data_IF_977423678890
#
_entry.id   IF_977423678890
#
_cell.length_a   1.000
_cell.length_b   1.000
_cell.length_c   1.000
_cell.angle_alpha   90.00
_cell.angle_beta   90.00
_cell.angle_gamma   90.00
#
_symmetry.space_group_name_H-M   'P 1'
#
loop_
_entity.id
_entity.type
_entity.pdbx_description
1 polymer ?
#
# COMPACT_ATOMS: atom_id res chain seq x y z
N UNK A 1 20.10 63.27 -5.23
CA UNK A 1 21.09 63.32 -6.32
C UNK A 1 22.25 63.36 -6.37
N UNK A 2 23.11 62.64 -7.18
CA UNK A 2 24.72 62.46 -7.51
C UNK A 2 24.36 60.78 -5.98
N UNK A 3 25.48 59.82 -6.75
CA UNK A 3 25.57 59.69 -8.28
C UNK A 3 26.24 58.13 -8.35
N UNK A 4 26.06 57.35 -9.37
CA UNK A 4 26.04 56.01 -9.78
C UNK A 4 27.45 55.78 -9.95
N UNK A 5 28.25 54.99 -9.51
CA UNK A 5 29.78 54.00 -9.67
C UNK A 5 29.32 52.98 -9.94
N UNK A 6 29.64 52.83 -11.66
CA UNK A 6 30.15 51.62 -12.16
C UNK A 6 31.43 50.90 -12.24
N UNK A 7 31.19 50.11 -11.41
CA UNK A 7 32.27 48.95 -11.19
C UNK A 7 31.75 48.28 -12.48
N UNK A 8 33.03 47.55 -13.39
CA UNK A 8 32.87 46.56 -14.54
C UNK A 8 34.03 45.64 -13.74
N UNK A 9 33.33 44.62 -13.68
CA UNK A 9 34.39 43.46 -13.82
C UNK A 9 33.98 42.26 -14.55
N UNK A 10 34.70 42.19 -15.87
CA UNK A 10 34.83 40.76 -16.43
C UNK A 10 35.84 39.92 -16.17
N UNK A 11 34.86 38.56 -15.57
CA UNK A 11 35.84 37.36 -16.08
C UNK A 11 34.70 36.31 -16.62
N UNK A 12 35.17 35.43 -17.76
CA UNK A 12 34.96 35.35 -18.66
C UNK A 12 34.41 33.58 -18.26
N UNK A 13 32.82 32.79 -18.50
CA UNK A 13 33.02 32.00 -18.29
C UNK A 13 33.25 30.79 -18.63
N UNK A 14 34.13 29.38 -17.66
CA UNK A 14 35.01 28.70 -18.59
C UNK A 14 34.04 27.84 -19.14
N UNK A 15 34.24 27.65 -20.53
CA UNK A 15 33.34 27.15 -21.01
C UNK A 15 33.94 25.56 -20.98
N UNK A 16 32.61 24.73 -20.54
CA UNK A 16 32.79 23.26 -20.51
C UNK A 16 31.86 22.63 -21.86
N UNK A 17 32.67 22.48 -22.60
CA UNK A 17 31.81 21.62 -24.02
C UNK A 17 31.20 20.71 -23.93
N UNK A 18 29.99 20.86 -24.24
CA UNK A 18 29.13 19.81 -24.65
C UNK A 18 28.81 18.82 -25.49
N UNK A 19 30.06 17.58 -25.38
CA UNK A 19 29.28 17.10 -26.81
C UNK A 19 28.22 16.63 -26.92
N UNK A 20 27.17 16.93 -27.81
CA UNK A 20 26.09 16.09 -28.16
C UNK A 20 26.51 14.50 -28.40
N UNK A 21 25.22 14.10 -26.82
CA UNK A 21 25.07 12.47 -26.93
C UNK A 21 24.29 12.43 -28.30
N UNK A 22 24.42 11.69 -29.08
CA UNK A 22 24.26 10.81 -30.26
C UNK A 22 23.29 9.39 -29.34
N UNK A 23 21.89 9.13 -29.26
CA UNK A 23 21.58 7.94 -28.91
C UNK A 23 22.21 7.07 -29.80
N UNK A 24 23.31 6.07 -29.20
CA UNK A 24 23.65 5.11 -29.93
C UNK A 24 22.14 4.13 -29.56
N UNK A 25 21.17 3.81 -30.47
CA UNK A 25 19.88 2.82 -29.81
C UNK A 25 21.05 1.28 -29.76
N UNK A 26 21.13 0.57 -28.78
CA UNK A 26 20.88 -0.70 -29.07
C UNK A 26 19.76 -2.03 -29.51
N UNK A 27 20.39 -2.55 -30.69
CA UNK A 27 19.09 -3.39 -31.02
C UNK A 27 18.19 -4.19 -29.62
N UNK A 28 16.99 -3.81 -29.76
CA UNK A 28 16.43 -4.94 -28.60
C UNK A 28 16.34 -6.31 -29.34
N UNK A 29 16.97 -7.21 -28.58
CA UNK A 29 16.90 -8.67 -29.16
C UNK A 29 15.57 -9.10 -27.82
N UNK A 30 14.88 -9.57 -28.56
CA UNK A 30 13.49 -10.30 -28.04
C UNK A 30 14.33 -11.97 -27.16
N UNK A 31 14.26 -11.93 -25.78
CA UNK A 31 14.89 -13.15 -24.96
C UNK A 31 13.63 -13.67 -25.53
N UNK A 32 13.54 -15.04 -26.02
CA UNK A 32 13.07 -16.16 -25.81
C UNK A 32 12.51 -16.36 -24.38
N UNK A 33 11.31 -16.45 -24.01
CA UNK A 33 11.11 -16.97 -22.92
C UNK A 33 11.01 -18.71 -22.66
N UNK A 34 11.46 -19.36 -21.86
CA UNK A 34 11.38 -20.70 -21.60
C UNK A 34 10.28 -21.02 -21.60
N UNK A 35 9.99 -21.88 -22.50
CA UNK A 35 8.22 -22.41 -22.54
C UNK A 35 8.20 -23.40 -21.17
N UNK A 36 7.52 -22.71 -20.01
CA UNK A 36 6.93 -23.68 -18.96
C UNK A 36 6.49 -24.97 -19.35
N UNK A 37 6.73 -25.69 -19.23
CA UNK A 37 5.66 -27.00 -19.80
C UNK A 37 5.72 -27.62 -18.85
N UNK A 38 4.11 -27.38 -18.57
CA UNK A 38 2.45 -27.89 -18.26
C UNK A 38 2.59 -29.07 -18.22
N UNK A 39 3.67 -30.01 -17.23
CA UNK A 39 3.35 -32.05 -17.56
C UNK A 39 1.32 -32.26 -16.92
N UNK A 40 0.92 -31.65 -17.97
CA UNK A 40 -0.74 -32.36 -17.40
C UNK A 40 -0.54 -33.40 -17.03
N UNK A 41 -1.44 -34.06 -16.22
CA UNK A 41 -1.48 -35.15 -15.45
C UNK A 41 -2.37 -35.50 -16.49
N UNK A 42 -2.04 -36.58 -17.79
CA UNK A 42 -3.24 -37.15 -18.67
C UNK A 42 -3.52 -38.23 -17.55
N UNK A 43 -5.00 -37.52 -17.59
CA UNK A 43 -6.18 -38.71 -17.41
C UNK A 43 -6.31 -40.06 -18.15
N UNK A 44 -5.62 -41.04 -18.43
CA UNK A 44 -5.90 -41.90 -19.23
C UNK A 44 -7.33 -42.64 -18.52
N UNK A 45 -8.46 -41.98 -19.45
CA UNK A 45 -10.27 -43.02 -19.34
C UNK A 45 -9.71 -44.62 -19.48
N UNK A 46 -9.72 -45.62 -18.64
CA UNK A 46 -9.40 -46.73 -19.45
C UNK A 46 -10.88 -47.33 -19.58
N UNK A 47 -11.52 -47.22 -20.60
CA UNK A 47 -12.45 -48.24 -20.85
C UNK A 47 -11.62 -50.01 -20.69
N UNK A 48 -13.11 -50.34 -19.81
CA UNK A 48 -12.37 -51.56 -19.72
C UNK A 48 -13.72 -52.39 -19.38
N UNK A 49 -14.18 -53.25 -20.29
CA UNK A 49 -15.60 -53.86 -20.19
C UNK A 49 -15.24 -55.23 -19.77
N UNK A 50 -16.60 -55.66 -19.45
CA UNK A 50 -16.54 -56.74 -17.91
C UNK A 50 -15.87 -58.21 -18.12
N UNK A 51 -15.75 -58.41 -17.09
CA UNK A 51 -15.52 -60.07 -17.06
C UNK A 51 -15.40 -60.06 -15.51
N UNK A 52 -15.75 -60.66 -14.29
CA UNK A 52 -15.78 -60.72 -13.03
C UNK A 52 -14.17 -61.52 -12.27
N UNK A 53 -13.63 -61.37 -11.34
CA UNK A 53 -13.32 -62.38 -10.32
C UNK A 53 -13.21 -61.51 -8.71
N UNK A 54 -13.40 -62.36 -8.00
CA UNK A 54 -14.10 -61.53 -6.33
C UNK A 54 -13.05 -60.29 -5.75
N UNK A 55 -13.58 -59.19 -4.61
CA UNK A 55 -12.85 -58.23 -4.53
C UNK A 55 -11.94 -58.93 -3.43
N UNK A 56 -10.70 -59.37 -3.21
CA UNK A 56 -9.27 -59.11 -1.71
C UNK A 56 -9.66 -57.54 -1.90
N UNK A 57 -10.20 -57.00 -0.44
CA UNK A 57 -10.42 -55.50 0.42
C UNK A 57 -8.60 -55.42 0.14
N UNK A 58 -8.66 -54.20 -0.77
CA UNK A 58 -7.01 -54.13 -0.19
C UNK A 58 -7.19 -52.39 0.47
N UNK A 59 -7.28 -52.14 1.67
CA UNK A 59 -7.30 -51.12 2.52
C UNK A 59 -6.23 -50.01 1.69
N UNK A 60 -6.92 -48.53 1.85
CA UNK A 60 -6.17 -47.67 1.30
C UNK A 60 -5.61 -47.36 2.68
N UNK A 61 -4.01 -47.39 2.70
CA UNK A 61 -3.14 -47.10 3.16
C UNK A 61 -3.21 -45.49 3.65
N UNK A 62 -3.85 -44.83 4.32
CA UNK A 62 -4.26 -43.32 4.35
C UNK A 62 -3.05 -42.35 4.55
N UNK A 63 -2.73 -42.27 3.37
CA UNK A 63 -1.41 -41.10 3.48
C UNK A 63 -1.66 -39.59 4.59
N UNK A 64 -1.28 -39.47 5.51
CA UNK A 64 -1.29 -38.73 6.78
C UNK A 64 -0.51 -37.73 6.29
N UNK A 65 -0.90 -36.69 5.33
CA UNK A 65 -0.49 -35.64 5.22
C UNK A 65 -0.17 -35.20 6.37
N UNK A 66 0.75 -35.00 6.80
CA UNK A 66 1.39 -34.47 8.27
C UNK A 66 1.51 -32.81 7.75
N UNK A 67 0.50 -31.87 7.44
CA UNK A 67 0.60 -30.52 7.17
C UNK A 67 1.32 -30.49 8.50
N UNK A 68 2.14 -29.95 8.93
CA UNK A 68 2.98 -29.24 10.25
C UNK A 68 2.07 -28.14 10.13
N UNK A 69 0.92 -27.91 11.11
CA UNK A 69 0.24 -27.10 11.68
C UNK A 69 1.15 -25.73 11.22
N UNK A 70 0.49 -24.45 10.35
CA UNK A 70 0.42 -23.45 10.18
C UNK A 70 1.40 -22.82 12.41
N UNK A 71 2.42 -22.08 11.90
CA UNK A 71 3.26 -21.38 12.91
C UNK A 71 2.18 -20.28 13.48
N UNK A 72 1.81 -20.32 14.68
CA UNK A 72 0.78 -19.30 15.11
C UNK A 72 1.80 -18.56 16.14
N UNK A 73 1.82 -17.07 15.11
CA UNK A 73 3.15 -16.18 15.82
C UNK A 73 2.48 -15.44 16.90
N UNK A 74 3.07 -14.91 17.69
CA UNK A 74 2.81 -14.06 18.75
C UNK A 74 2.69 -12.47 18.40
N UNK A 75 3.19 -12.40 17.79
CA UNK A 75 3.63 -10.74 17.04
C UNK A 75 3.54 -10.98 15.44
N UNK A 76 3.02 -10.00 15.22
CA UNK A 76 3.18 -9.82 13.17
C UNK A 76 3.50 -8.44 13.47
N UNK A 77 4.34 -7.91 12.45
CA UNK A 77 5.03 -6.74 11.91
C UNK A 77 4.24 -6.60 10.44
N UNK A 78 3.40 -5.56 10.48
CA UNK A 78 2.75 -5.22 9.16
C UNK A 78 3.17 -3.43 8.73
N UNK A 79 3.80 -3.17 7.19
CA UNK A 79 4.34 -1.81 6.81
C UNK A 79 3.22 -1.78 5.62
N UNK A 80 2.67 -0.33 5.58
CA UNK A 80 1.94 0.16 4.55
C UNK A 80 2.45 1.40 3.59
N UNK A 81 2.45 1.54 2.65
CA UNK A 81 2.73 2.44 2.18
C UNK A 81 1.10 3.00 0.95
N UNK A 82 1.12 4.97 1.16
CA UNK A 82 0.55 5.31 0.22
C UNK A 82 0.51 6.60 -0.91
N UNK A 83 0.40 6.83 -1.81
CA UNK A 83 0.39 7.88 -2.49
C UNK A 83 -0.31 8.41 -3.18
N UNK A 84 -1.36 9.88 -3.08
CA UNK A 84 -2.38 9.81 -3.89
C UNK A 84 -1.53 11.42 -5.08
N UNK A 85 -2.41 11.48 -5.72
CA UNK A 85 -2.14 13.27 -6.10
C UNK A 85 -3.14 14.12 -5.32
N UNK A 86 -2.36 15.70 -5.55
CA UNK A 86 -3.16 16.47 -4.92
C UNK A 86 -3.73 17.38 -6.16
N UNK A 87 -4.83 17.57 -6.53
CA UNK A 87 -5.27 18.37 -7.50
C UNK A 87 -6.60 19.52 -6.86
N UNK A 88 -6.63 20.84 -7.60
CA UNK A 88 -7.53 21.66 -7.51
C UNK A 88 -8.72 21.05 -7.46
N UNK A 89 -9.56 21.63 -6.75
CA UNK A 89 -11.08 20.85 -6.70
C UNK A 89 -12.13 19.47 -6.01
N UNK A 90 -10.79 19.36 -5.60
CA UNK A 90 -10.95 17.99 -4.67
C UNK A 90 -10.70 17.89 -3.24
N UNK A 91 -11.44 17.28 -2.36
CA UNK A 91 -11.43 17.30 -1.01
C UNK A 91 -10.13 16.62 -0.66
N UNK A 92 -9.67 17.71 0.88
CA UNK A 92 -8.40 16.76 1.27
C UNK A 92 -8.96 15.69 2.75
N UNK A 93 -9.39 14.39 2.50
CA UNK A 93 -9.43 13.69 3.44
C UNK A 93 -8.77 13.02 4.16
N UNK A 94 -8.13 13.04 5.20
CA UNK A 94 -6.94 12.75 6.31
C UNK A 94 -7.80 11.96 7.21
N UNK A 95 -7.28 10.63 7.39
CA UNK A 95 -7.66 9.64 8.96
C UNK A 95 -9.44 9.90 9.17
N UNK A 96 -10.15 9.92 7.77
CA UNK A 96 -11.82 10.16 7.73
C UNK A 96 -11.82 11.91 8.23
N UNK A 97 -11.23 12.40 8.52
CA UNK A 97 -11.03 14.31 8.93
C UNK A 97 -10.95 15.36 7.59
N UNK A 98 -11.97 15.67 7.08
CA UNK A 98 -11.61 16.97 5.77
C UNK A 98 -10.94 18.12 6.76
N UNK A 99 -9.92 18.10 5.88
CA UNK A 99 -8.81 19.47 6.11
C UNK A 99 -9.00 20.22 4.61
N UNK A 100 -9.38 21.77 5.41
CA UNK A 100 -9.35 23.08 4.65
C UNK A 100 -8.18 22.83 3.83
N UNK A 101 -7.91 23.12 2.04
CA UNK A 101 -7.31 23.07 1.62
C UNK A 101 -7.41 23.71 0.15
N UNK A 102 -6.39 24.46 -0.72
CA UNK A 102 -6.90 24.50 -2.09
C UNK A 102 -6.42 23.26 -3.14
N UNK A 103 -6.03 22.38 -2.67
CA UNK A 103 -6.14 21.04 -3.25
C UNK A 103 -6.51 19.57 -2.46
N UNK A 104 -6.77 18.59 -2.93
CA UNK A 104 -7.46 17.80 -2.38
C UNK A 104 -6.85 15.77 -3.24
N UNK A 105 -7.50 14.97 -2.87
CA UNK A 105 -6.96 14.05 -3.48
C UNK A 105 -8.13 13.51 -4.69
N UNK A 106 -7.48 13.46 -5.98
CA UNK A 106 -7.98 12.63 -6.53
C UNK A 106 -7.49 11.38 -6.93
N UNK A 107 -8.62 10.71 -6.49
CA UNK A 107 -8.94 9.20 -6.26
C UNK A 107 -10.32 8.53 -6.24
N UNK A 108 -10.77 7.33 -6.90
CA UNK A 108 -11.91 6.34 -7.00
C UNK A 108 -12.85 6.57 -5.60
N UNK A 109 -11.90 6.25 -4.86
CA UNK A 109 -12.15 6.61 -3.46
C UNK A 109 -12.62 7.85 -3.07
N UNK A 110 -12.85 8.36 -1.70
CA UNK A 110 -12.51 9.47 -0.95
C UNK A 110 -11.13 10.07 -0.56
N UNK A 111 -10.14 8.97 -1.34
CA UNK A 111 -8.60 9.49 -1.41
C UNK A 111 -7.77 9.63 0.14
N UNK A 112 -8.21 8.90 1.20
CA UNK A 112 -7.54 8.57 2.27
C UNK A 112 -6.55 7.88 2.59
N UNK A 113 -5.57 8.45 2.08
CA UNK A 113 -4.04 8.20 1.82
C UNK A 113 -3.75 7.68 3.43
N UNK A 114 -4.21 7.92 4.61
CA UNK A 114 -3.81 7.76 5.79
C UNK A 114 -4.69 6.50 6.20
N UNK A 115 -6.11 6.01 5.64
CA UNK A 115 -6.58 4.94 6.33
C UNK A 115 -6.32 3.69 5.04
N UNK A 116 -6.02 3.90 3.84
CA UNK A 116 -5.17 3.19 2.55
C UNK A 116 -4.31 2.02 3.43
N UNK A 117 -2.93 3.44 3.75
CA UNK A 117 -1.57 2.68 4.57
C UNK A 117 -1.87 2.20 5.68
N UNK A 118 -2.71 2.28 6.66
CA UNK A 118 -2.83 1.40 7.65
C UNK A 118 -3.63 0.31 7.34
N UNK A 119 -4.95 -0.04 6.43
CA UNK A 119 -5.52 -1.33 5.87
C UNK A 119 -4.44 -2.32 5.44
N UNK A 120 -3.55 -1.80 4.71
CA UNK A 120 -2.41 -2.53 4.04
C UNK A 120 -1.14 -2.67 5.04
N UNK A 121 -0.92 -2.17 5.67
CA UNK A 121 -0.67 -2.54 7.06
C UNK A 121 -0.77 -3.83 7.47
N UNK A 122 -2.08 -3.73 8.31
CA UNK A 122 -3.13 -4.40 8.61
C UNK A 122 -2.95 -5.81 8.31
N UNK A 123 -3.36 -5.91 6.72
CA UNK A 123 -3.46 -7.01 5.82
C UNK A 123 -2.40 -7.69 5.41
N UNK A 124 -1.31 -6.92 5.29
CA UNK A 124 0.50 -6.93 5.03
C UNK A 124 0.77 -8.01 6.66
N UNK A 125 0.82 -7.62 7.62
CA UNK A 125 1.17 -8.40 8.97
C UNK A 125 0.51 -9.36 8.85
N UNK A 126 -1.27 -9.93 8.43
CA UNK A 126 -1.50 -11.07 8.15
C UNK A 126 -1.34 -12.02 7.15
N UNK A 127 -0.63 -11.21 6.31
CA UNK A 127 -0.16 -12.23 4.99
C UNK A 127 -1.17 -12.24 4.33
N UNK A 128 -2.52 -11.41 3.99
CA UNK A 128 -3.18 -11.24 2.91
C UNK A 128 -3.20 -10.75 2.35
N UNK A 129 -4.37 -10.60 0.90
CA UNK A 129 -4.30 -9.39 -0.12
C UNK A 129 -4.14 -8.22 -0.04
N UNK A 130 -3.70 -7.52 -0.40
CA UNK A 130 -3.37 -6.14 -0.30
C UNK A 130 -5.02 -5.76 -0.92
N UNK A 131 -4.97 -4.29 0.03
CA UNK A 131 -6.15 -3.40 -0.50
C UNK A 131 -6.45 -3.27 -1.94
N UNK A 132 -5.91 -3.04 -2.69
CA UNK A 132 -6.42 -3.19 -4.33
C UNK A 132 -7.06 -4.24 -5.11
N UNK A 133 -6.57 -5.84 -4.12
CA UNK A 133 -7.20 -7.12 -4.19
C UNK A 133 -8.35 -7.00 -3.57
N UNK A 134 -8.42 -6.55 -2.33
CA UNK A 134 -9.81 -6.98 -1.81
C UNK A 134 -10.89 -6.01 -2.33
N UNK A 135 -10.72 -4.91 -2.74
CA UNK A 135 -11.42 -3.60 -3.12
C UNK A 135 -11.11 -3.24 -4.48
N UNK A 136 -11.08 -3.82 -5.37
CA UNK A 136 -10.86 -3.75 -6.63
C UNK A 136 -11.59 -1.83 -7.17
N UNK A 137 -11.17 -1.18 -7.50
CA UNK A 137 -11.56 0.19 -8.78
C UNK A 137 -13.12 -0.54 -9.57
N UNK A 138 -12.49 -1.55 -10.00
CA UNK A 138 -13.67 -2.12 -10.76
C UNK A 138 -15.14 -2.52 -10.55
N UNK A 139 -15.28 -2.96 -9.23
CA UNK A 139 -16.28 -2.99 -8.38
C UNK A 139 -17.24 -1.92 -8.29
N UNK A 140 -17.99 -1.82 -8.70
CA UNK A 140 -19.39 -0.44 -8.52
C UNK A 140 -19.34 -0.38 -7.46
N UNK A 141 -19.48 -1.41 -6.13
CA UNK A 141 -19.59 -1.28 -4.53
C UNK A 141 -18.54 -0.22 -4.28
N UNK A 142 -17.25 -0.56 -4.13
CA UNK A 142 -16.72 0.53 -3.76
C UNK A 142 -16.09 1.68 -4.29
N UNK A 143 -16.83 2.25 -5.31
CA UNK A 143 -16.96 3.54 -6.02
C UNK A 143 -17.53 4.34 -5.13
N UNK A 144 -16.55 5.78 -4.54
CA UNK A 144 -16.98 6.65 -3.61
C UNK A 144 -17.04 6.22 -2.16
N UNK A 145 -16.75 4.96 -2.19
CA UNK A 145 -16.91 4.61 -0.78
C UNK A 145 -16.08 5.10 0.30
N UNK A 146 -16.55 5.36 1.65
CA UNK A 146 -15.43 5.76 2.61
C UNK A 146 -14.15 4.91 3.07
N UNK A 147 -13.12 5.60 3.25
CA UNK A 147 -11.94 4.69 3.66
C UNK A 147 -12.38 3.90 4.99
N UNK A 148 -13.04 4.34 5.89
CA UNK A 148 -13.76 4.04 6.86
C UNK A 148 -14.02 2.51 6.75
N UNK A 149 -14.88 2.18 5.31
CA UNK A 149 -15.53 0.72 5.21
C UNK A 149 -14.25 -0.23 5.05
N UNK A 150 -13.31 0.12 4.59
CA UNK A 150 -12.38 -0.61 4.44
C UNK A 150 -10.99 -0.71 5.77
N UNK A 151 -11.12 0.13 6.42
CA UNK A 151 -10.95 0.00 7.46
C UNK A 151 -11.31 -1.08 8.65
N UNK A 152 -12.86 -0.90 8.72
CA UNK A 152 -13.67 -1.93 9.42
C UNK A 152 -13.28 -3.21 9.06
N UNK A 153 -13.37 -3.73 7.79
CA UNK A 153 -13.09 -4.94 7.39
C UNK A 153 -11.57 -5.00 7.86
N UNK A 154 -10.83 -4.79 7.17
CA UNK A 154 -9.60 -5.33 7.85
C UNK A 154 -9.26 -5.20 9.17
N UNK A 155 -10.09 -4.68 9.97
CA UNK A 155 -9.96 -4.89 11.81
C UNK A 155 -10.99 -6.14 11.82
N UNK A 156 -12.08 -6.63 10.97
CA UNK A 156 -12.29 -7.77 10.82
C UNK A 156 -12.02 -8.96 10.50
N UNK A 157 -10.85 -8.47 9.17
CA UNK A 157 -10.27 -9.66 9.11
C UNK A 157 -8.89 -9.88 10.41
N UNK A 158 -8.48 -9.10 10.66
CA UNK A 158 -7.44 -8.98 11.99
C UNK A 158 -7.76 -10.13 13.10
N UNK A 159 -9.40 -9.72 13.71
CA UNK A 159 -10.43 -10.17 14.46
C UNK A 159 -10.33 -11.96 14.58
N UNK A 160 -10.89 -12.41 13.00
CA UNK A 160 -11.18 -13.28 12.30
C UNK A 160 -9.79 -14.45 12.63
N UNK A 161 -8.71 -13.41 12.03
CA UNK A 161 -7.46 -14.21 12.06
C UNK A 161 -6.82 -14.51 13.66
N UNK A 162 -7.68 -13.74 14.97
CA UNK A 162 -7.28 -13.89 15.61
C UNK A 162 -6.07 -13.04 16.77
N UNK A 163 -5.75 -11.91 16.02
CA UNK A 163 -5.38 -10.26 16.33
C UNK A 163 -5.82 -9.51 17.06
N UNK A 164 -4.84 -8.85 17.35
CA UNK A 164 -5.55 -7.70 17.44
C UNK A 164 -4.27 -6.66 17.68
N UNK A 165 -4.70 -5.05 17.97
CA UNK A 165 -3.28 -3.69 17.65
C UNK A 165 -2.74 -4.03 19.12
N UNK A 166 -1.29 -4.18 18.69
CA UNK A 166 -0.50 -4.05 19.94
C UNK A 166 -0.01 -2.49 20.01
N UNK A 167 0.77 -1.67 18.73
CA UNK A 167 0.55 -0.33 18.53
C UNK A 167 0.29 0.11 17.21
N UNK A 168 0.58 1.33 16.72
CA UNK A 168 0.32 1.23 15.20
C UNK A 168 0.94 2.95 15.04
N UNK A 169 2.13 2.83 14.50
CA UNK A 169 2.63 4.43 13.94
C UNK A 169 3.06 4.65 12.70
N UNK A 170 2.23 5.70 12.59
CA UNK A 170 1.95 6.40 10.95
C UNK A 170 2.70 7.87 10.67
N UNK A 171 3.12 8.18 9.71
CA UNK A 171 3.87 9.46 9.06
C UNK A 171 3.11 9.67 8.04
N UNK A 172 2.60 10.88 7.72
CA UNK A 172 1.83 11.48 6.64
C UNK A 172 3.26 12.54 6.01
N UNK A 173 3.25 12.43 4.62
CA UNK A 173 4.48 13.74 4.38
C UNK A 173 3.37 14.62 3.42
N UNK A 174 3.47 15.70 3.80
CA UNK A 174 2.69 16.71 3.33
C UNK A 174 3.37 17.94 3.57
N UNK A 175 3.78 18.60 2.45
CA UNK A 175 4.16 20.24 2.64
C UNK A 175 2.86 21.00 2.78
N UNK A 176 1.88 21.14 2.54
CA UNK A 176 0.41 22.08 2.88
C UNK A 176 -0.69 21.25 2.90
N UNK A 177 -1.43 21.75 3.93
CA UNK A 177 -1.24 22.32 4.96
C UNK A 177 -0.36 22.15 6.36
N UNK A 178 -0.63 22.77 7.26
CA UNK A 178 0.13 22.20 8.23
C UNK A 178 -1.07 21.35 9.17
N UNK A 179 -0.73 19.93 9.74
CA UNK A 179 -1.64 18.95 10.04
C UNK A 179 -1.83 19.20 11.84
N UNK A 180 -1.03 19.46 12.40
CA UNK A 180 -0.82 19.63 13.64
C UNK A 180 -1.90 20.23 14.31
N UNK A 181 -2.97 21.38 13.91
CA UNK A 181 -3.98 21.50 14.96
C UNK A 181 -5.23 20.52 14.28
N UNK A 182 -5.02 19.31 13.20
CA UNK A 182 -5.76 18.29 12.96
C UNK A 182 -5.32 16.89 13.81
N UNK A 183 -4.33 17.32 14.26
CA UNK A 183 -3.55 15.52 14.92
C UNK A 183 -3.95 14.91 15.73
N UNK A 184 -4.56 15.39 16.54
CA UNK A 184 -5.86 14.96 17.91
C UNK A 184 -6.68 14.37 17.15
N UNK A 185 -7.55 15.33 16.58
CA UNK A 185 -8.67 14.87 15.58
C UNK A 185 -8.52 13.69 15.09
N UNK A 186 -7.86 13.51 14.11
CA UNK A 186 -7.44 12.34 13.72
C UNK A 186 -6.74 11.58 13.78
N UNK A 187 -6.22 11.35 15.26
CA UNK A 187 -5.98 10.18 15.90
C UNK A 187 -6.81 9.32 16.80
N UNK A 188 -7.97 10.18 17.38
CA UNK A 188 -8.81 9.83 18.20
C UNK A 188 -9.74 9.37 16.94
N UNK A 189 -10.19 9.70 16.33
CA UNK A 189 -11.13 8.90 14.76
C UNK A 189 -10.01 7.42 14.47
N UNK A 190 -9.20 7.67 14.17
CA UNK A 190 -8.19 6.72 13.85
C UNK A 190 -8.20 5.61 14.97
N UNK A 191 -8.35 5.61 16.35
CA UNK A 191 -8.67 4.87 17.28
C UNK A 191 -10.02 4.08 17.20
N UNK A 192 -10.74 5.12 17.28
CA UNK A 192 -12.27 5.05 17.12
C UNK A 192 -12.41 3.60 15.71
N UNK A 193 -12.12 3.81 14.40
CA UNK A 193 -11.80 3.09 13.74
C UNK A 193 -11.20 1.91 13.50
N UNK A 194 -10.30 1.46 14.48
CA UNK A 194 -9.77 0.73 14.85
C UNK A 194 -10.03 0.17 15.71
N UNK A 195 -10.57 0.59 16.73
CA UNK A 195 -11.50 -0.23 17.76
C UNK A 195 -9.98 0.01 18.57
N UNK A 196 -9.04 0.85 19.07
CA UNK A 196 -8.10 0.73 19.81
C UNK A 196 -8.05 1.90 21.09
N UNK A 197 -7.18 1.60 21.94
CA UNK A 197 -7.00 2.71 22.42
C UNK A 197 -5.88 3.33 21.87
N UNK A 198 -6.31 5.10 22.27
CA UNK A 198 -5.30 6.38 21.63
C UNK A 198 -4.20 6.08 22.13
N UNK A 199 -3.79 5.18 23.09
CA UNK A 199 -2.17 5.67 23.67
C UNK A 199 -1.95 4.48 22.93
N UNK A 200 -1.91 3.62 22.02
CA UNK A 200 -1.21 2.98 21.29
C UNK A 200 -1.37 2.87 20.02
N UNK A 201 -1.97 4.47 19.00
CA UNK A 201 -2.05 5.01 18.06
C UNK A 201 -1.03 5.78 18.24
N UNK A 202 -0.37 6.21 17.08
CA UNK A 202 0.38 7.45 16.73
C UNK A 202 0.64 8.26 15.38
N UNK A 203 0.18 9.03 14.73
CA UNK A 203 0.28 10.03 13.99
C UNK A 203 1.45 10.87 13.71
N UNK A 204 2.29 11.05 13.29
CA UNK A 204 3.28 12.28 12.25
C UNK A 204 3.37 12.48 10.91
N UNK A 205 3.69 13.66 11.51
CA UNK A 205 3.28 14.38 10.07
C UNK A 205 5.00 15.69 9.28
N UNK A 206 5.34 15.19 8.37
CA UNK A 206 6.57 15.71 7.98
C UNK A 206 6.43 16.83 6.80
N UNK A 207 7.06 17.72 6.26
CA UNK A 207 7.04 18.55 5.16
C UNK A 207 8.13 17.64 4.08
N UNK A 208 8.09 17.63 2.97
CA UNK A 208 9.12 16.84 2.14
C UNK A 208 9.76 17.95 1.39
N UNK A 209 10.37 18.59 2.06
CA UNK A 209 11.75 20.00 2.07
C UNK A 209 11.46 20.94 0.60
N UNK A 210 9.95 20.72 0.31
CA UNK A 210 9.83 21.47 -1.08
C UNK A 210 10.71 20.68 -2.19
N UNK A 211 10.99 19.73 -1.87
CA UNK A 211 11.78 18.48 -3.43
C UNK A 211 10.77 17.54 -3.61
N UNK A 212 10.74 17.33 -5.07
CA UNK A 212 9.47 16.30 -5.75
C UNK A 212 8.08 17.04 -5.56
N UNK A 213 7.42 15.67 -6.24
CA UNK A 213 6.05 16.07 -6.23
C UNK A 213 5.56 16.38 -4.85
N UNK A 214 6.00 15.96 -3.62
CA UNK A 214 5.10 15.68 -1.97
C UNK A 214 5.76 17.17 -1.82
N UNK A 215 6.82 17.75 -1.88
CA UNK A 215 7.36 19.17 -1.56
C UNK A 215 6.91 20.24 -2.54
N UNK A 216 6.81 20.00 -3.72
CA UNK A 216 5.60 20.68 -4.73
C UNK A 216 4.43 20.88 -4.69
N UNK A 217 3.87 20.11 -3.46
CA UNK A 217 2.07 20.28 -3.51
C UNK A 217 1.20 19.51 -4.08
N UNK A 218 2.19 18.30 -5.16
CA UNK A 218 1.06 17.51 -5.94
C UNK A 218 0.99 16.20 -5.93
N UNK A 219 1.33 15.80 -4.54
CA UNK A 219 1.06 15.04 -3.80
C UNK A 219 0.93 14.32 -2.21
N UNK A 220 0.30 13.66 -1.69
CA UNK A 220 0.49 13.45 -0.21
C UNK A 220 0.93 11.73 -0.45
N UNK A 221 1.95 11.20 0.64
CA UNK A 221 2.19 10.16 1.12
C UNK A 221 1.89 9.69 2.54
N UNK A 222 1.86 8.36 2.60
CA UNK A 222 2.15 7.57 4.04
C UNK A 222 2.44 6.51 4.42
N UNK A 223 2.95 6.48 5.01
CA UNK A 223 3.89 5.24 5.93
C UNK A 223 2.91 4.91 7.25
N UNK A 224 2.80 3.45 7.48
CA UNK A 224 2.47 3.35 8.57
C UNK A 224 3.33 1.82 8.69
N UNK A 225 3.61 1.98 9.97
CA UNK A 225 3.93 0.48 10.94
C UNK A 225 3.00 0.09 11.61
N UNK A 226 2.61 -1.60 12.06
CA UNK A 226 1.64 -1.94 12.75
C UNK A 226 2.45 -3.05 13.25
N UNK A 227 2.19 -3.34 14.80
CA UNK A 227 2.83 -4.33 15.46
C UNK A 227 0.98 -5.40 15.59
N UNK A 228 1.01 -6.49 15.46
CA UNK A 228 -0.07 -6.81 15.76
C UNK A 228 -0.27 -7.97 16.89
N UNK A 229 -0.69 -8.03 17.74
CA UNK A 229 -0.12 -9.18 18.53
C UNK A 229 -1.21 -10.49 18.75
N UNK A 230 -0.82 -11.57 19.16
CA UNK A 230 -1.83 -12.72 19.41
C UNK A 230 -2.68 -12.76 20.49
N UNK A 231 -4.26 -12.55 20.22
CA UNK A 231 -5.26 -12.56 21.49
C UNK A 231 -5.05 -13.69 22.19
#
# INVERSE_FOLDING_TARGET
MAMATKFSSSYAPLGLATKPNTPTSLPFQPRTLPSFLVTGKETKLRVVSASGVAPTAVEPETVRTGGKGSKTLPFRVGHGFDLHRLEPGYPLIIGGIDIPHDRGCEAHSDGDVLLHCVVDAILGALGLPDIGQIFPDSDPKWKGAASSVFIKEAVKLMDEAGYEIGNLDATLILQRPKLSPFKETIRSHLSELLGADPSVVNLKAKTHEKVDSLGENRSIAAHTVVLLMRK
#
